data_IF_964265328795
#
_entry.id   IF_964265328795
#
_cell.length_a   1.000
_cell.length_b   1.000
_cell.length_c   1.000
_cell.angle_alpha   90.00
_cell.angle_beta   90.00
_cell.angle_gamma   90.00
#
_symmetry.space_group_name_H-M   'P 1'
#
loop_
_entity.id
_entity.type
_entity.pdbx_description
1 polymer ?
#
# COMPACT_ATOMS: atom_id res chain seq x y z
N UNK A 1 88.19 -18.62 16.63
CA UNK A 1 86.98 -17.78 16.97
C UNK A 1 86.09 -17.90 15.59
N UNK A 2 84.43 -18.62 16.00
CA UNK A 2 83.37 -18.08 15.27
C UNK A 2 82.61 -19.13 15.01
N UNK A 3 81.38 -19.03 16.41
CA UNK A 3 80.32 -19.63 16.45
C UNK A 3 79.39 -19.53 15.56
N UNK A 4 79.01 -20.21 14.82
CA UNK A 4 77.63 -20.23 13.39
C UNK A 4 76.10 -20.35 14.46
N UNK A 5 76.31 -19.22 14.79
CA UNK A 5 74.44 -19.31 15.17
C UNK A 5 73.39 -19.85 14.41
N UNK A 6 72.82 -21.12 14.64
CA UNK A 6 71.29 -21.46 14.05
C UNK A 6 70.41 -20.38 14.27
N UNK A 7 70.06 -19.62 13.42
CA UNK A 7 69.08 -18.48 13.41
C UNK A 7 67.41 -19.60 13.45
N UNK A 8 66.63 -19.34 14.66
CA UNK A 8 65.72 -20.09 14.78
C UNK A 8 64.46 -19.24 13.96
N UNK A 9 63.91 -19.73 13.29
CA UNK A 9 62.70 -18.95 12.52
C UNK A 9 61.59 -19.35 13.20
N UNK A 10 61.56 -18.02 13.59
CA UNK A 10 60.61 -17.34 14.34
C UNK A 10 59.03 -17.58 13.34
N UNK A 11 58.51 -18.72 13.99
CA UNK A 11 56.63 -18.55 12.88
C UNK A 11 56.17 -17.15 13.04
N UNK A 12 55.62 -16.43 12.18
CA UNK A 12 55.05 -15.27 12.25
C UNK A 12 53.54 -15.82 12.63
N UNK A 13 52.44 -15.17 13.68
CA UNK A 13 51.37 -15.64 13.49
C UNK A 13 50.51 -15.67 12.78
N UNK A 14 49.79 -16.85 12.61
CA UNK A 14 48.80 -17.03 11.38
C UNK A 14 48.09 -15.99 11.96
N UNK A 15 47.57 -15.12 10.95
CA UNK A 15 46.37 -14.46 11.23
C UNK A 15 45.25 -14.68 11.43
N UNK A 16 44.44 -15.28 13.06
CA UNK A 16 43.06 -15.45 13.23
C UNK A 16 42.19 -14.29 11.94
N UNK A 17 41.30 -15.07 11.04
CA UNK A 17 40.35 -14.02 10.86
C UNK A 17 39.23 -13.72 12.11
N UNK A 18 39.48 -12.73 12.78
CA UNK A 18 38.64 -12.38 13.52
C UNK A 18 37.75 -11.85 12.59
N UNK A 19 36.46 -12.22 11.73
CA UNK A 19 35.63 -12.31 11.15
C UNK A 19 34.62 -12.11 12.72
N UNK A 20 34.38 -10.79 13.42
CA UNK A 20 33.04 -11.15 14.19
C UNK A 20 31.81 -11.15 13.54
N UNK A 21 31.55 -12.24 13.42
CA UNK A 21 30.48 -12.44 12.49
C UNK A 21 29.44 -11.89 13.43
N UNK A 22 28.82 -10.61 13.02
CA UNK A 22 27.80 -9.78 13.60
C UNK A 22 26.42 -10.75 13.49
N UNK A 23 26.19 -11.15 13.94
CA UNK A 23 25.23 -11.90 14.31
C UNK A 23 23.74 -11.05 14.39
N UNK A 24 22.52 -11.66 13.75
CA UNK A 24 21.19 -10.77 13.93
C UNK A 24 20.73 -10.71 15.51
N UNK A 25 20.59 -9.89 16.35
CA UNK A 25 19.88 -9.49 18.04
C UNK A 25 18.10 -10.83 17.58
N UNK A 26 17.91 -10.72 16.79
CA UNK A 26 16.38 -11.33 17.21
C UNK A 26 16.15 -13.11 16.67
N UNK A 27 17.23 -13.36 15.98
CA UNK A 27 17.52 -14.82 15.28
C UNK A 27 18.78 -14.98 16.18
N UNK A 28 19.59 -14.75 16.37
CA UNK A 28 20.83 -15.38 16.85
C UNK A 28 22.01 -16.02 15.57
N UNK A 29 21.50 -15.57 14.45
CA UNK A 29 22.48 -15.98 13.03
C UNK A 29 22.95 -15.11 12.87
N UNK A 30 24.63 -15.72 11.69
CA UNK A 30 24.98 -14.99 11.25
C UNK A 30 24.76 -15.27 9.56
N UNK A 31 23.81 -15.90 9.56
CA UNK A 31 23.45 -16.29 8.12
C UNK A 31 22.64 -15.18 7.19
N UNK A 32 23.12 -15.37 6.11
CA UNK A 32 22.02 -13.85 4.84
C UNK A 32 23.12 -12.44 4.99
N UNK A 33 24.05 -12.76 5.49
CA UNK A 33 25.28 -11.24 5.33
C UNK A 33 24.52 -10.30 4.84
N UNK A 34 24.43 -10.37 3.97
CA UNK A 34 23.71 -9.31 2.80
C UNK A 34 22.64 -8.68 2.85
N UNK A 35 22.01 -8.97 3.70
CA UNK A 35 20.25 -8.89 3.99
C UNK A 35 20.10 -8.57 5.56
N UNK A 36 21.28 -8.29 6.54
CA UNK A 36 21.95 -8.04 7.32
C UNK A 36 22.31 -6.48 8.11
N UNK A 37 21.05 -5.42 8.46
CA UNK A 37 21.27 -4.68 8.64
C UNK A 37 22.06 -3.67 10.24
N UNK A 38 23.26 -2.98 10.09
CA UNK A 38 23.83 -2.41 11.61
C UNK A 38 22.91 -1.47 12.28
N UNK A 39 22.54 -1.18 13.32
CA UNK A 39 22.44 0.22 13.72
C UNK A 39 22.73 1.20 13.55
N UNK A 40 23.00 2.42 13.43
CA UNK A 40 23.74 3.83 13.50
C UNK A 40 24.06 4.14 14.93
N UNK A 41 23.66 3.72 16.02
CA UNK A 41 23.83 4.19 17.71
C UNK A 41 24.91 2.99 18.00
N UNK A 42 24.04 1.59 17.81
CA UNK A 42 24.29 0.26 18.56
C UNK A 42 25.05 -0.56 17.89
N UNK A 43 25.35 -0.44 16.55
CA UNK A 43 26.12 -0.98 15.70
C UNK A 43 25.75 -2.89 16.17
N UNK A 44 24.38 -2.82 16.33
CA UNK A 44 23.90 -4.70 16.42
C UNK A 44 23.10 -4.61 15.56
N UNK A 45 23.24 -6.11 15.00
CA UNK A 45 22.65 -6.58 13.53
C UNK A 45 21.74 -7.19 13.49
N UNK A 46 21.00 -6.67 12.40
CA UNK A 46 19.52 -7.00 12.52
C UNK A 46 19.30 -8.23 11.06
N UNK A 47 18.54 -8.78 10.51
CA UNK A 47 17.97 -9.45 9.66
C UNK A 47 17.17 -8.13 9.07
N UNK A 48 16.67 -7.64 7.67
CA UNK A 48 15.88 -7.07 7.50
C UNK A 48 14.58 -7.89 7.27
N UNK A 49 14.53 -9.43 7.17
CA UNK A 49 13.40 -9.82 7.58
C UNK A 49 12.81 -10.57 8.94
N UNK A 50 14.03 -10.13 9.54
CA UNK A 50 13.94 -10.54 11.25
C UNK A 50 13.26 -9.00 12.05
N UNK A 51 13.58 -7.68 11.50
CA UNK A 51 12.87 -6.74 11.78
C UNK A 51 11.33 -6.65 11.52
N UNK A 52 10.48 -5.72 12.49
CA UNK A 52 9.25 -5.42 13.08
C UNK A 52 9.44 -4.09 12.77
N UNK A 53 8.19 -3.80 12.16
CA UNK A 53 8.35 -4.12 10.57
C UNK A 53 9.38 -4.82 10.02
N UNK A 54 8.96 -5.87 8.94
CA UNK A 54 10.06 -6.34 7.95
C UNK A 54 10.59 -5.10 6.90
N UNK A 55 11.88 -5.06 6.75
CA UNK A 55 12.25 -4.27 6.24
C UNK A 55 12.71 -4.89 4.56
N UNK A 56 12.30 -4.38 3.26
CA UNK A 56 12.58 -4.93 2.12
C UNK A 56 13.89 -5.09 1.24
N UNK A 57 14.28 -3.72 1.78
CA UNK A 57 16.05 -3.14 1.27
C UNK A 57 16.32 -2.56 2.41
N UNK A 58 18.04 -2.31 2.56
CA UNK A 58 18.69 -1.18 3.39
C UNK A 58 17.86 -0.07 3.21
N UNK A 59 17.38 0.73 3.95
CA UNK A 59 17.02 2.25 4.00
C UNK A 59 17.97 3.23 3.68
N UNK A 60 17.89 4.01 3.09
CA UNK A 60 18.44 5.44 2.32
C UNK A 60 19.10 6.52 3.37
N UNK A 61 20.18 6.72 4.00
CA UNK A 61 20.14 7.21 5.19
C UNK A 61 20.46 6.32 6.34
N UNK A 62 20.07 7.04 7.43
CA UNK A 62 20.25 6.99 8.73
C UNK A 62 19.33 5.51 9.30
N UNK A 63 19.58 4.43 9.99
CA UNK A 63 18.43 3.40 10.66
C UNK A 63 18.69 3.04 12.00
N UNK A 64 17.98 2.95 12.60
CA UNK A 64 18.15 3.05 14.56
C UNK A 64 17.23 1.91 14.41
N UNK A 65 17.96 0.57 15.33
CA UNK A 65 17.33 -0.59 16.07
C UNK A 65 15.73 -0.05 16.72
N UNK A 66 14.97 -1.43 16.96
CA UNK A 66 13.63 -0.80 17.77
C UNK A 66 14.19 -0.42 19.35
N UNK A 67 15.24 -0.64 19.79
CA UNK A 67 15.68 -0.40 21.13
C UNK A 67 16.41 1.22 21.24
N UNK A 68 16.99 1.33 19.74
CA UNK A 68 17.43 3.07 19.25
C UNK A 68 16.33 3.49 19.23
N UNK A 69 14.91 3.19 18.59
CA UNK A 69 14.29 4.22 17.81
C UNK A 69 12.90 4.12 19.14
N UNK A 70 13.45 5.52 19.70
CA UNK A 70 11.55 6.31 20.72
C UNK A 70 10.69 6.63 20.12
N UNK A 71 10.55 6.20 18.67
CA UNK A 71 8.73 6.50 17.94
C UNK A 71 8.36 5.37 18.13
N UNK A 72 7.00 5.53 18.72
CA UNK A 72 5.58 5.28 18.72
C UNK A 72 5.21 6.52 17.51
N UNK A 73 4.39 6.35 16.34
CA UNK A 73 3.50 7.30 15.90
C UNK A 73 2.51 8.05 16.73
N UNK A 74 2.99 9.24 16.83
CA UNK A 74 2.28 10.28 17.75
C UNK A 74 0.91 10.26 17.24
N UNK A 75 -0.50 10.18 18.23
CA UNK A 75 -1.89 10.25 16.75
C UNK A 75 -2.56 11.74 16.55
N UNK A 76 -2.56 11.53 15.74
CA UNK A 76 -2.81 12.62 14.94
C UNK A 76 -3.90 13.30 15.83
N UNK A 77 -3.83 14.81 16.10
CA UNK A 77 -5.23 15.69 16.64
C UNK A 77 -6.83 15.08 16.39
N UNK A 78 -7.57 14.61 16.94
CA UNK A 78 -9.16 14.62 16.36
C UNK A 78 -9.57 15.94 16.30
N UNK A 79 -9.03 16.74 15.50
CA UNK A 79 -9.85 18.24 15.60
C UNK A 79 -10.08 18.07 14.05
N UNK A 80 -11.53 18.64 14.24
CA UNK A 80 -11.78 18.46 12.53
C UNK A 80 -12.16 19.52 11.90
N UNK A 81 -11.39 20.75 12.70
CA UNK A 81 -10.73 21.42 11.36
C UNK A 81 -9.36 21.16 10.89
N UNK A 82 -8.76 20.52 11.82
CA UNK A 82 -7.42 19.85 11.24
C UNK A 82 -7.19 19.51 10.30
N UNK A 83 -8.49 18.23 10.52
CA UNK A 83 -8.70 17.16 9.62
C UNK A 83 -9.37 17.61 8.21
N UNK A 84 -9.87 18.50 8.19
CA UNK A 84 -10.64 18.90 6.51
C UNK A 84 -9.75 19.85 6.25
N UNK A 85 -9.02 20.48 7.01
CA UNK A 85 -7.60 21.19 6.18
C UNK A 85 -6.56 19.60 5.63
N UNK A 86 -6.18 18.86 6.48
CA UNK A 86 -5.70 17.79 5.91
C UNK A 86 -6.01 17.35 4.58
N UNK A 87 -7.04 17.11 4.22
CA UNK A 87 -7.86 16.19 3.47
C UNK A 87 -8.42 16.94 2.70
N UNK A 88 -8.28 18.64 2.31
CA UNK A 88 -9.15 19.54 1.75
C UNK A 88 -10.12 18.95 1.46
N UNK A 89 -11.14 18.65 2.16
CA UNK A 89 -12.38 18.21 2.20
C UNK A 89 -12.97 19.99 1.93
N UNK A 90 -14.02 19.42 1.16
CA UNK A 90 -15.18 20.68 0.62
C UNK A 90 -16.30 20.72 1.38
N UNK A 91 -16.41 21.81 2.01
CA UNK A 91 -17.21 22.14 2.79
C UNK A 91 -18.83 22.17 2.19
N UNK A 92 -19.64 21.36 2.56
CA UNK A 92 -21.10 21.48 1.27
C UNK A 92 -21.54 22.95 2.09
N UNK A 93 -21.98 23.71 1.38
CA UNK A 93 -23.19 24.66 1.48
C UNK A 93 -23.94 24.51 2.16
N UNK A 94 -25.17 24.74 3.08
CA UNK A 94 -25.94 23.39 3.33
C UNK A 94 -27.14 23.95 2.26
N UNK A 95 -27.82 22.75 1.84
CA UNK A 95 -29.03 22.39 1.12
C UNK A 95 -29.83 21.86 2.27
N UNK A 96 -30.93 22.27 1.59
CA UNK A 96 -32.47 21.54 2.50
C UNK A 96 -32.43 19.84 2.53
N UNK A 97 -32.73 19.33 3.84
CA UNK A 97 -33.41 18.14 3.83
C UNK A 97 -34.81 17.67 3.23
N UNK A 98 -34.35 17.20 1.73
CA UNK A 98 -35.65 16.49 1.64
C UNK A 98 -35.83 15.25 2.07
N UNK A 99 -37.38 15.61 2.91
CA UNK A 99 -38.33 14.90 3.56
C UNK A 99 -38.77 13.14 2.39
N UNK A 100 -38.08 12.05 2.94
CA UNK A 100 -38.44 11.04 2.09
C UNK A 100 -39.80 10.84 2.58
N UNK A 101 -40.55 11.11 2.11
CA UNK A 101 -42.20 10.76 2.27
C UNK A 101 -42.88 10.33 0.52
N UNK A 102 -42.24 9.05 -0.10
CA UNK A 102 -43.16 8.30 -0.76
C UNK A 102 -43.51 6.76 -0.98
N UNK A 103 -44.61 6.88 -0.50
CA UNK A 103 -44.80 4.98 -0.59
C UNK A 103 -45.36 4.84 -1.51
N UNK A 104 -44.98 4.22 -2.58
CA UNK A 104 -45.95 3.90 -3.41
C UNK A 104 -45.05 2.28 -3.96
N UNK A 105 -46.17 1.85 -3.48
CA UNK A 105 -46.15 0.09 -4.27
C UNK A 105 -46.25 -0.28 -5.50
N UNK A 106 -45.60 -0.56 -6.15
CA UNK A 106 -45.34 -1.15 -7.80
C UNK A 106 -45.17 -2.69 -7.59
N UNK A 107 -46.48 -3.22 -8.02
CA UNK A 107 -47.23 -4.85 -8.00
C UNK A 107 -46.11 -5.20 -9.15
N UNK A 108 -45.99 -7.01 -8.83
CA UNK A 108 -44.86 -7.36 -9.51
C UNK A 108 -45.58 -8.27 -10.66
N UNK A 109 -45.23 -7.89 -11.71
CA UNK A 109 -45.52 -8.42 -13.04
C UNK A 109 -44.29 -10.05 -13.39
N UNK A 110 -45.09 -11.10 -13.11
CA UNK A 110 -44.58 -12.32 -13.25
C UNK A 110 -44.44 -12.27 -15.29
N UNK A 111 -43.23 -12.33 -15.43
CA UNK A 111 -42.12 -12.43 -16.45
C UNK A 111 -41.09 -13.36 -16.59
N UNK A 112 -41.29 -14.00 -17.72
CA UNK A 112 -40.18 -15.57 -17.65
C UNK A 112 -39.00 -15.55 -17.19
N UNK A 113 -38.45 -16.54 -16.90
CA UNK A 113 -37.28 -17.02 -16.02
C UNK A 113 -36.27 -17.34 -17.73
N UNK A 114 -35.92 -15.91 -17.79
CA UNK A 114 -34.56 -15.69 -18.45
C UNK A 114 -33.62 -15.07 -17.70
N UNK A 115 -32.65 -16.41 -17.06
CA UNK A 115 -31.98 -16.09 -16.54
C UNK A 115 -30.39 -15.30 -17.28
N UNK A 116 -31.10 -14.13 -17.20
CA UNK A 116 -29.86 -13.23 -17.39
C UNK A 116 -28.50 -13.32 -16.29
N UNK A 117 -27.52 -13.64 -16.78
CA UNK A 117 -26.33 -13.64 -16.04
C UNK A 117 -25.98 -12.50 -15.57
N UNK A 118 -26.65 -11.73 -14.20
CA UNK A 118 -26.16 -10.55 -13.45
C UNK A 118 -25.04 -10.40 -13.55
N UNK A 119 -24.78 -9.33 -14.58
CA UNK A 119 -22.93 -8.67 -14.93
C UNK A 119 -22.53 -8.22 -13.39
N UNK A 120 -21.97 -8.78 -13.24
CA UNK A 120 -21.08 -8.25 -12.20
C UNK A 120 -20.52 -7.06 -12.17
N UNK A 121 -21.52 -6.18 -11.42
CA UNK A 121 -21.28 -4.87 -11.34
C UNK A 121 -20.48 -4.31 -10.19
N UNK A 122 -19.48 -3.06 -10.44
CA UNK A 122 -18.85 -2.33 -9.33
C UNK A 122 -19.66 -1.81 -8.27
N UNK A 123 -19.44 -2.08 -7.09
CA UNK A 123 -20.36 -1.21 -5.91
C UNK A 123 -19.78 -0.01 -5.43
N UNK A 124 -20.17 1.22 -4.80
CA UNK A 124 -19.45 2.22 -3.81
C UNK A 124 -19.35 1.48 -2.64
N UNK A 125 -18.81 2.30 -2.33
CA UNK A 125 -18.60 2.00 -0.16
C UNK A 125 -19.48 2.04 -0.04
N UNK A 126 -19.46 1.96 1.03
CA UNK A 126 -21.12 2.64 2.48
C UNK A 126 -20.36 3.38 3.36
N UNK A 127 -20.19 4.66 3.31
CA UNK A 127 -19.32 5.74 4.47
C UNK A 127 -20.04 4.91 5.92
N UNK A 128 -19.26 5.01 7.32
CA UNK A 128 -20.03 4.98 8.41
C UNK A 128 -20.59 5.99 8.57
N UNK A 129 -21.90 6.02 9.24
CA UNK A 129 -23.19 6.50 9.51
C UNK A 129 -22.40 7.69 10.64
N UNK A 130 -22.22 7.53 11.68
CA UNK A 130 -21.46 7.98 12.45
C UNK A 130 -20.46 9.41 12.17
N UNK A 131 -20.86 10.39 12.20
CA UNK A 131 -19.86 11.61 11.53
C UNK A 131 -18.60 11.07 12.68
N UNK A 132 -18.42 11.57 13.77
CA UNK A 132 -17.65 11.42 14.63
C UNK A 132 -16.61 10.09 13.85
N UNK A 133 -16.78 8.95 14.09
CA UNK A 133 -16.27 7.63 13.73
C UNK A 133 -15.92 7.80 12.03
N UNK A 134 -16.44 8.59 11.23
CA UNK A 134 -15.82 8.86 10.24
C UNK A 134 -14.34 9.96 10.56
N UNK A 135 -14.53 10.50 11.73
CA UNK A 135 -13.40 11.36 11.67
C UNK A 135 -11.83 11.03 12.63
N UNK A 136 -12.52 9.56 13.24
CA UNK A 136 -11.25 8.90 13.49
C UNK A 136 -10.99 8.33 12.98
N UNK A 137 -11.79 7.32 11.62
CA UNK A 137 -10.68 6.92 10.21
C UNK A 137 -9.76 7.50 10.02
N UNK A 138 -10.76 9.28 9.29
CA UNK A 138 -9.84 9.58 8.65
C UNK A 138 -8.57 10.48 9.53
N UNK A 139 -8.70 10.49 10.75
CA UNK A 139 -7.55 10.93 11.71
C UNK A 139 -6.25 9.61 11.98
N UNK A 140 -6.97 8.31 11.65
CA UNK A 140 -6.08 7.60 11.82
C UNK A 140 -5.04 7.30 10.68
N UNK A 141 -5.63 7.62 9.21
CA UNK A 141 -4.48 7.61 7.78
C UNK A 141 -3.94 8.89 8.05
N UNK A 142 -4.32 10.13 8.47
CA UNK A 142 -3.46 11.33 9.24
C UNK A 142 -2.29 10.51 9.87
N UNK A 143 -2.32 9.74 10.96
CA UNK A 143 -1.64 9.55 11.54
C UNK A 143 -0.46 8.40 10.66
N UNK A 144 -1.05 7.91 10.17
CA UNK A 144 0.32 6.87 9.23
C UNK A 144 1.01 8.07 7.99
N UNK A 145 0.00 8.71 7.60
CA UNK A 145 0.72 9.53 6.61
C UNK A 145 1.57 10.53 7.08
N UNK A 146 1.62 11.11 8.41
CA UNK A 146 2.19 12.18 9.06
C UNK A 146 3.67 11.05 9.21
N UNK A 147 3.34 10.13 9.93
CA UNK A 147 4.32 9.15 10.51
C UNK A 147 5.03 9.03 9.35
N UNK A 148 4.90 8.54 8.30
CA UNK A 148 5.47 8.21 6.60
C UNK A 148 6.15 9.50 6.21
N UNK A 149 5.62 10.56 6.53
CA UNK A 149 6.16 11.49 6.05
C UNK A 149 5.68 11.96 4.20
N UNK A 150 4.54 11.55 4.59
CA UNK A 150 3.56 11.81 3.41
C UNK A 150 2.53 12.34 3.32
N UNK A 151 2.49 13.29 2.05
CA UNK A 151 1.26 14.00 1.76
C UNK A 151 0.53 13.61 1.37
N UNK A 152 -1.01 13.73 1.86
CA UNK A 152 -2.17 13.38 1.31
C UNK A 152 -2.67 13.69 -0.27
N UNK A 153 -2.67 12.77 -1.02
CA UNK A 153 -3.48 12.88 -2.12
C UNK A 153 -4.46 11.47 -2.59
N UNK A 154 -5.29 11.75 -3.24
CA UNK A 154 -6.75 10.37 -3.83
C UNK A 154 -6.38 11.03 -5.25
N UNK A 155 -5.06 11.40 -5.95
CA UNK A 155 -4.81 11.46 -7.66
C UNK A 155 -3.97 11.29 -7.92
N UNK A 156 -3.62 10.45 -8.70
CA UNK A 156 -2.46 10.44 -9.64
C UNK A 156 -1.69 11.73 -10.02
N UNK A 157 -0.73 11.95 -9.57
CA UNK A 157 -0.22 13.29 -9.24
C UNK A 157 1.30 13.42 -10.51
N UNK A 158 1.22 14.09 -11.48
CA UNK A 158 1.95 14.14 -12.85
C UNK A 158 3.19 15.55 -12.35
N UNK A 159 4.32 15.40 -12.20
CA UNK A 159 5.33 16.13 -11.37
C UNK A 159 6.22 16.68 -12.81
N UNK A 160 7.28 17.81 -12.46
CA UNK A 160 8.39 18.04 -13.25
C UNK A 160 8.78 16.73 -12.69
N UNK A 161 10.17 15.99 -14.04
CA UNK A 161 11.17 15.34 -13.76
C UNK A 161 10.16 14.01 -13.79
N UNK A 162 9.50 13.89 -13.73
CA UNK A 162 8.80 12.71 -14.07
C UNK A 162 7.79 12.26 -14.94
N UNK A 163 7.13 11.26 -15.22
CA UNK A 163 6.32 10.96 -15.99
C UNK A 163 5.32 11.91 -16.56
N UNK A 164 5.29 12.59 -17.67
CA UNK A 164 4.12 13.78 -18.10
C UNK A 164 2.38 13.10 -17.51
N UNK A 165 1.25 13.45 -17.41
CA UNK A 165 0.27 12.85 -17.91
C UNK A 165 -0.01 12.65 -18.94
N UNK A 166 0.37 12.61 -20.13
CA UNK A 166 0.23 12.20 -21.64
C UNK A 166 0.73 10.99 -21.71
N UNK A 167 1.44 10.29 -20.92
CA UNK A 167 2.45 9.24 -21.01
C UNK A 167 1.12 7.84 -20.30
N UNK A 168 0.72 8.51 -19.73
CA UNK A 168 -0.44 7.47 -18.84
C UNK A 168 -1.76 7.23 -20.36
N UNK A 169 -1.21 6.23 -21.68
CA UNK A 169 -2.12 6.11 -22.29
C UNK A 169 -2.33 4.43 -22.29
N UNK A 170 -3.48 4.32 -22.17
CA UNK A 170 -3.89 2.72 -21.84
C UNK A 170 -3.92 1.97 -23.03
N UNK A 171 -3.17 2.96 -23.85
CA UNK A 171 -3.22 1.78 -25.12
C UNK A 171 -1.84 1.47 -25.31
N UNK A 172 -1.28 2.07 -24.84
CA UNK A 172 0.00 1.43 -24.71
C UNK A 172 0.61 0.48 -23.51
N UNK A 173 -0.63 -0.24 -23.19
CA UNK A 173 -0.61 -1.36 -22.22
C UNK A 173 -0.29 -2.97 -22.85
N UNK A 174 0.72 -3.58 -23.10
CA UNK A 174 1.22 -4.70 -23.64
C UNK A 174 -0.46 -5.74 -23.37
N UNK A 175 -0.85 -6.15 -24.55
CA UNK A 175 -1.73 -6.88 -24.51
C UNK A 175 -3.65 -6.55 -24.66
N UNK A 176 -3.45 -5.22 -24.23
CA UNK A 176 -4.59 -4.13 -24.14
C UNK A 176 -5.05 -4.21 -22.81
N UNK A 177 -5.87 -2.74 -22.27
CA UNK A 177 -6.43 -3.05 -21.23
C UNK A 177 -8.15 -2.95 -21.25
N UNK A 178 -8.54 -3.50 -20.19
CA UNK A 178 -9.90 -3.79 -20.21
C UNK A 178 -10.49 -2.23 -19.60
N UNK A 179 -11.31 -1.95 -20.65
CA UNK A 179 -12.20 -0.75 -20.89
C UNK A 179 -13.35 -0.71 -19.73
N UNK A 180 -13.53 0.09 -18.44
CA UNK A 180 -14.41 -0.02 -17.67
C UNK A 180 -15.56 0.92 -18.13
N UNK A 181 -17.04 0.24 -18.01
CA UNK A 181 -17.69 0.47 -18.29
C UNK A 181 -18.35 1.29 -17.78
N UNK A 182 -19.40 2.34 -18.89
CA UNK A 182 -20.20 3.20 -18.26
C UNK A 182 -20.86 3.12 -16.62
N UNK A 183 -21.20 2.66 -16.61
CA UNK A 183 -22.06 2.30 -15.25
C UNK A 183 -21.03 2.13 -14.02
N UNK A 184 -19.83 1.33 -14.55
CA UNK A 184 -18.83 0.82 -12.99
C UNK A 184 -18.33 2.44 -13.38
N UNK A 185 -18.13 2.87 -14.26
CA UNK A 185 -17.06 4.23 -14.22
C UNK A 185 -18.20 5.44 -13.42
N UNK A 186 -19.66 5.56 -13.56
CA UNK A 186 -20.34 6.10 -12.26
C UNK A 186 -20.18 6.04 -11.00
N UNK A 187 -19.84 4.77 -11.00
CA UNK A 187 -19.87 4.16 -9.35
C UNK A 187 -18.41 4.69 -9.19
N UNK A 188 -17.58 4.90 -10.14
CA UNK A 188 -16.31 5.11 -9.76
C UNK A 188 -16.79 7.10 -9.37
N UNK A 189 -17.13 7.63 -10.06
CA UNK A 189 -17.25 9.28 -10.01
C UNK A 189 -18.31 9.04 -8.41
N UNK A 190 -18.82 8.72 -8.37
CA UNK A 190 -19.77 8.55 -7.01
C UNK A 190 -18.53 8.35 -5.80
N UNK A 191 -18.19 7.37 -6.03
CA UNK A 191 -17.04 7.29 -4.87
C UNK A 191 -16.43 8.35 -4.45
N UNK A 192 -15.35 9.07 -5.61
CA UNK A 192 -14.94 10.07 -5.62
C UNK A 192 -15.53 11.56 -4.87
N UNK A 193 -16.79 11.49 -5.53
CA UNK A 193 -17.57 12.96 -4.79
C UNK A 193 -17.62 12.77 -3.31
N UNK A 194 -18.01 11.34 -2.91
CA UNK A 194 -18.48 11.18 -1.24
C UNK A 194 -16.90 11.32 -0.51
N UNK A 195 -16.02 10.79 -1.15
CA UNK A 195 -14.45 11.20 -0.64
C UNK A 195 -13.81 12.90 -0.20
N UNK A 196 -14.35 13.61 -1.86
CA UNK A 196 -14.65 14.90 -1.53
C UNK A 196 -15.48 16.07 -0.35
N UNK A 197 -16.48 14.89 -0.13
CA UNK A 197 -17.57 15.68 1.14
C UNK A 197 -16.98 14.84 2.41
N UNK A 198 -16.07 13.66 2.88
CA UNK A 198 -15.47 13.65 4.07
C UNK A 198 -16.46 12.15 4.38
N UNK A 199 -17.04 11.87 3.32
CA UNK A 199 -17.71 10.66 3.40
C UNK A 199 -16.96 9.50 2.85
N UNK A 200 -15.97 8.62 3.39
CA UNK A 200 -14.81 8.20 3.39
C UNK A 200 -15.16 6.51 3.17
N UNK A 201 -14.37 5.65 2.83
CA UNK A 201 -14.91 4.15 2.98
C UNK A 201 -14.84 3.69 4.57
N UNK A 202 -15.09 3.16 4.90
CA UNK A 202 -15.38 2.49 6.40
C UNK A 202 -14.19 1.99 6.54
N UNK A 203 -12.74 2.72 6.53
CA UNK A 203 -11.51 1.68 6.70
C UNK A 203 -10.88 2.22 8.12
N UNK A 204 -10.10 1.69 8.61
CA UNK A 204 -9.25 2.46 10.00
C UNK A 204 -7.92 2.18 9.83
N UNK A 205 -6.44 2.50 9.76
CA UNK A 205 -5.10 2.80 9.64
C UNK A 205 -5.10 2.35 10.83
N UNK A 206 -4.22 1.15 11.20
CA UNK A 206 -3.71 0.17 12.04
C UNK A 206 -2.51 0.16 12.65
N UNK A 207 -1.68 0.21 13.40
CA UNK A 207 -0.34 -0.20 13.70
C UNK A 207 -0.42 -1.23 14.52
N UNK A 208 0.13 -2.65 13.70
CA UNK A 208 0.38 -3.84 13.97
C UNK A 208 1.92 -4.23 14.18
N UNK A 209 2.60 -4.57 15.00
CA UNK A 209 4.17 -4.39 15.50
C UNK A 209 4.79 -5.54 14.25
N UNK A 210 4.55 -6.09 14.16
CA UNK A 210 4.75 -7.17 12.79
C UNK A 210 4.67 -6.74 11.45
N UNK A 211 3.45 -5.97 11.17
CA UNK A 211 2.89 -6.09 9.83
C UNK A 211 2.97 -4.16 9.43
N UNK A 212 3.63 -3.37 10.43
CA UNK A 212 3.52 -2.22 10.34
C UNK A 212 2.39 -1.47 10.48
N UNK A 213 1.79 0.04 9.26
CA UNK A 213 0.69 -0.08 8.96
C UNK A 213 -0.14 -1.17 8.57
N UNK A 214 -1.39 -1.02 8.77
CA UNK A 214 -2.41 -1.92 8.25
C UNK A 214 -3.92 -1.56 7.98
N UNK A 215 -4.23 -2.03 6.96
CA UNK A 215 -5.56 -0.95 6.75
C UNK A 215 -7.13 -2.43 7.94
N UNK A 216 -7.84 -1.89 7.86
CA UNK A 216 -9.04 -2.98 8.60
C UNK A 216 -10.25 -2.19 8.04
N UNK A 217 -11.20 -3.13 7.69
CA UNK A 217 -12.85 -2.77 7.91
C UNK A 217 -12.75 -2.30 9.28
N UNK A 218 -13.74 -1.46 8.54
CA UNK A 218 -14.76 -0.68 9.91
C UNK A 218 -15.97 -0.92 10.20
N UNK A 219 -16.25 -1.56 9.36
CA UNK A 219 -17.65 -1.72 9.04
C UNK A 219 -18.10 -2.98 7.57
N UNK A 220 -18.70 -3.79 7.75
CA UNK A 220 -19.03 -4.54 6.70
C UNK A 220 -18.74 -4.06 5.23
N UNK A 221 -18.35 -4.82 4.57
CA UNK A 221 -18.00 -4.34 3.04
C UNK A 221 -18.38 -5.53 2.19
N UNK A 222 -18.64 -4.86 1.16
CA UNK A 222 -20.11 -6.16 0.19
C UNK A 222 -18.66 -6.59 -0.78
N UNK A 223 -18.56 -7.99 -1.51
CA UNK A 223 -18.23 -8.47 -2.68
C UNK A 223 -18.43 -7.20 -3.57
N UNK A 224 -17.38 -7.28 -4.83
CA UNK A 224 -17.52 -5.97 -5.52
C UNK A 224 -17.46 -4.57 -5.01
N UNK A 225 -17.36 -4.18 -4.06
CA UNK A 225 -17.44 -2.86 -3.63
C UNK A 225 -15.83 -2.43 -3.91
N UNK A 226 -15.77 -0.83 -4.48
CA UNK A 226 -14.60 -0.31 -4.40
C UNK A 226 -13.65 0.26 -3.38
N UNK A 227 -13.19 -0.20 -3.34
CA UNK A 227 -12.33 0.31 -2.22
C UNK A 227 -11.74 1.37 -1.62
N UNK A 228 -10.74 1.67 -2.80
CA UNK A 228 -10.36 2.87 -3.33
C UNK A 228 -9.05 2.76 -4.71
N UNK A 229 -8.94 3.98 -5.56
CA UNK A 229 -7.98 4.24 -6.38
C UNK A 229 -6.61 4.09 -5.39
N UNK A 230 -5.31 3.26 -6.15
CA UNK A 230 -4.12 3.43 -5.89
C UNK A 230 -3.63 4.64 -6.44
N UNK A 231 -3.06 5.62 -5.65
CA UNK A 231 -2.44 6.49 -6.54
C UNK A 231 -1.29 7.19 -5.56
N UNK A 232 -0.85 8.45 -6.16
CA UNK A 232 0.72 8.59 -5.80
C UNK A 232 1.37 9.07 -6.95
N UNK A 233 2.74 9.93 -7.48
CA UNK A 233 3.37 10.59 -8.31
C UNK A 233 3.70 9.17 -9.66
N UNK A 234 3.17 9.77 -10.38
CA UNK A 234 3.75 8.96 -11.36
C UNK A 234 4.91 8.72 -12.45
N UNK A 235 5.68 7.87 -12.72
CA UNK A 235 6.73 7.82 -12.80
C UNK A 235 7.05 7.01 -14.54
N UNK A 236 8.44 7.13 -14.85
CA UNK A 236 8.98 5.18 -15.50
C UNK A 236 9.33 4.52 -14.86
N UNK A 237 9.37 3.38 -15.02
CA UNK A 237 9.86 2.09 -14.15
C UNK A 237 11.56 2.67 -14.08
N UNK A 238 11.99 2.73 -15.47
CA UNK A 238 13.56 2.95 -15.57
C UNK A 238 14.40 4.08 -14.77
N UNK A 239 13.07 5.08 -13.87
CA UNK A 239 13.46 6.36 -13.37
C UNK A 239 14.09 5.54 -11.56
N UNK A 240 13.10 4.65 -11.62
CA UNK A 240 13.07 3.97 -10.38
C UNK A 240 13.83 2.81 -9.80
N UNK A 241 14.96 2.26 -10.90
CA UNK A 241 15.35 0.87 -10.64
C UNK A 241 16.35 0.90 -9.54
N UNK A 242 16.81 2.14 -8.62
CA UNK A 242 17.32 2.42 -7.08
C UNK A 242 16.36 2.34 -6.06
N UNK A 243 14.82 2.45 -6.42
CA UNK A 243 14.33 2.94 -5.69
C UNK A 243 14.04 2.32 -4.33
N UNK A 244 14.11 2.97 -2.89
CA UNK A 244 14.02 1.78 -1.81
C UNK A 244 12.25 1.93 -1.44
N UNK A 245 11.53 2.42 -2.42
CA UNK A 245 10.22 2.60 -2.16
C UNK A 245 9.58 0.71 -2.01
N UNK A 246 8.95 0.41 -0.78
CA UNK A 246 8.12 -0.40 -0.55
C UNK A 246 6.60 -0.72 -0.97
N UNK A 247 6.22 0.39 -1.88
CA UNK A 247 4.87 0.27 -2.14
C UNK A 247 4.70 0.84 -3.39
N UNK A 248 5.91 0.69 -4.60
CA UNK A 248 5.73 0.86 -6.04
C UNK A 248 4.73 -0.05 -6.45
N UNK A 249 3.81 0.61 -7.39
CA UNK A 249 2.58 -0.17 -8.32
C UNK A 249 2.84 0.00 -9.61
N UNK A 250 3.21 -1.27 -10.22
CA UNK A 250 2.51 -0.87 -11.93
C UNK A 250 1.40 -0.56 -12.24
N UNK A 251 1.51 0.35 -13.07
CA UNK A 251 0.16 1.29 -13.15
C UNK A 251 0.28 1.17 -15.06
N UNK A 252 1.06 0.93 -15.93
CA UNK A 252 1.26 0.42 -17.44
C UNK A 252 2.67 -0.49 -18.18
N UNK A 253 2.39 -1.87 -18.20
CA UNK A 253 2.65 -2.81 -18.70
C UNK A 253 3.29 -2.70 -19.43
N UNK A 254 4.27 -1.43 -20.53
CA UNK A 254 4.18 -1.57 -22.10
C UNK A 254 4.99 -2.36 -22.97
N UNK A 255 5.32 -2.65 -24.24
CA UNK A 255 5.37 -2.84 -24.91
C UNK A 255 7.24 -2.69 -25.10
N UNK A 256 7.73 -1.81 -25.03
CA UNK A 256 8.72 -0.90 -24.74
C UNK A 256 8.75 -0.47 -23.29
N UNK A 257 10.00 -1.16 -22.76
CA UNK A 257 10.16 -0.95 -21.61
C UNK A 257 10.50 0.39 -20.65
N UNK A 258 11.24 1.03 -21.97
CA UNK A 258 11.06 2.64 -22.29
C UNK A 258 10.11 3.56 -21.37
N UNK A 259 8.76 2.83 -21.54
CA UNK A 259 7.36 3.56 -21.39
C UNK A 259 6.75 3.06 -20.69
N UNK A 260 6.81 2.06 -19.69
CA UNK A 260 6.53 1.18 -18.77
C UNK A 260 6.46 2.53 -17.29
N UNK A 261 5.18 2.21 -16.61
CA UNK A 261 4.86 3.35 -15.90
C UNK A 261 4.53 2.62 -14.57
N UNK A 262 5.29 3.70 -13.69
CA UNK A 262 4.95 3.04 -12.01
C UNK A 262 3.97 4.04 -11.54
N UNK A 263 3.71 4.03 -9.99
CA UNK A 263 2.93 5.09 -8.94
C UNK A 263 3.84 4.82 -7.86
N UNK A 264 4.01 6.07 -7.52
CA UNK A 264 5.29 6.12 -6.56
C UNK A 264 4.47 6.63 -5.30
N UNK A 265 4.06 6.14 -4.36
CA UNK A 265 2.83 6.69 -3.29
C UNK A 265 4.00 7.46 -1.76
N UNK A 266 5.52 7.33 -2.40
CA UNK A 266 6.79 7.72 -1.11
C UNK A 266 6.38 9.22 -1.02
N UNK A 267 5.89 10.16 -1.70
CA UNK A 267 5.71 11.42 -1.30
C UNK A 267 4.51 12.03 -1.25
N UNK A 268 3.55 11.19 -2.49
CA UNK A 268 2.18 11.87 -1.85
C UNK A 268 1.28 10.61 -2.11
N UNK A 269 0.59 10.41 -1.19
CA UNK A 269 -0.45 8.99 -1.32
C UNK A 269 -1.59 9.14 -0.46
N UNK A 270 -2.57 7.72 -0.74
CA UNK A 270 -3.97 7.72 0.07
C UNK A 270 -3.61 6.36 1.06
N UNK A 271 -4.61 5.55 1.44
CA UNK A 271 -5.04 4.65 2.01
C UNK A 271 -4.45 3.70 1.30
N UNK A 272 -4.19 3.21 0.55
CA UNK A 272 -4.28 2.11 -0.54
C UNK A 272 -2.51 1.51 -0.13
N UNK A 273 -1.42 2.86 -0.06
CA UNK A 273 -0.11 2.01 0.19
C UNK A 273 0.36 1.35 1.79
N UNK A 274 -1.23 1.35 2.48
CA UNK A 274 -1.09 0.94 3.47
C UNK A 274 -2.12 -0.54 3.34
N UNK A 275 -2.19 -0.95 2.46
CA UNK A 275 -2.71 -2.40 2.47
C UNK A 275 -2.02 -3.42 2.22
N UNK A 276 -2.42 -4.47 3.01
CA UNK A 276 -1.05 -5.14 2.75
C UNK A 276 -0.67 -6.38 1.77
N UNK A 277 0.06 -7.02 1.26
CA UNK A 277 0.54 -8.50 0.75
C UNK A 277 -0.17 -9.84 1.35
N UNK A 278 -0.69 -10.39 0.56
CA UNK A 278 -0.60 -12.00 1.26
C UNK A 278 0.89 -12.38 0.77
N UNK A 279 1.07 -13.50 1.81
CA UNK A 279 2.47 -14.42 1.03
C UNK A 279 2.04 -15.37 0.29
N UNK A 280 2.66 -15.53 -0.83
CA UNK A 280 1.78 -16.23 -2.21
C UNK A 280 2.78 -17.41 -2.53
N UNK A 281 3.74 -17.81 -1.27
CA UNK A 281 4.70 -18.77 -1.11
C UNK A 281 3.61 -20.16 -0.06
N UNK A 282 3.12 -19.50 0.64
CA UNK A 282 1.65 -20.17 1.70
C UNK A 282 0.38 -20.78 1.57
N UNK A 283 0.45 -21.82 1.38
CA UNK A 283 -1.25 -21.55 1.58
C UNK A 283 -2.36 -21.09 2.16
N UNK A 284 -2.22 -20.76 3.44
CA UNK A 284 -2.36 -19.82 4.50
C UNK A 284 -2.59 -18.72 4.44
N UNK A 285 -1.22 -17.88 3.62
CA UNK A 285 -1.37 -16.56 2.59
C UNK A 285 -2.11 -16.00 1.86
N UNK A 286 -2.03 -17.17 0.83
CA UNK A 286 -3.37 -16.99 -0.18
C UNK A 286 -4.49 -17.08 0.33
N UNK A 287 -4.92 -17.54 1.71
CA UNK A 287 -6.48 -18.06 1.96
C UNK A 287 -6.65 -16.05 2.52
N UNK A 288 -5.54 -15.79 2.81
CA UNK A 288 -6.05 -13.98 3.60
C UNK A 288 -6.69 -12.83 2.50
N UNK A 289 -6.19 -13.24 1.00
CA UNK A 289 -6.82 -12.16 0.19
C UNK A 289 -8.11 -11.86 0.33
N UNK A 290 -9.02 -10.92 0.58
CA UNK A 290 -9.94 -9.97 0.31
C UNK A 290 -10.30 -9.56 -0.34
N UNK A 291 -9.10 -8.28 -1.17
CA UNK A 291 -9.20 -7.60 -1.84
C UNK A 291 -8.44 -7.76 -3.21
N UNK A 292 -8.49 -7.20 -4.54
CA UNK A 292 -7.78 -7.46 -5.56
C UNK A 292 -7.66 -6.22 -6.18
N UNK A 293 -6.49 -6.06 -6.81
CA UNK A 293 -5.67 -4.87 -7.25
C UNK A 293 -6.02 -5.62 -9.49
N UNK A 294 -7.01 -4.38 -9.69
CA UNK A 294 -7.10 -4.47 -11.12
C UNK A 294 -7.11 -2.98 -11.89
N UNK A 295 -6.42 -3.02 -12.74
CA UNK A 295 -6.04 -2.10 -13.90
C UNK A 295 -7.46 -1.80 -14.98
N UNK A 296 -7.68 -0.81 -14.97
CA UNK A 296 -8.61 -0.04 -15.95
C UNK A 296 -8.57 0.83 -16.91
N UNK A 297 -8.72 0.74 -18.20
CA UNK A 297 -8.98 1.83 -19.25
C UNK A 297 -9.80 2.85 -18.66
N UNK A 298 -9.81 4.11 -18.17
CA UNK A 298 -10.50 5.05 -17.81
C UNK A 298 -10.63 6.25 -18.72
N UNK A 299 -11.56 6.30 -19.86
CA UNK A 299 -11.16 7.20 -20.67
C UNK A 299 -9.89 7.76 -21.31
N UNK A 300 -9.45 6.84 -21.94
CA UNK A 300 -7.54 6.40 -22.52
C UNK A 300 -6.74 6.78 -21.74
N UNK A 301 -7.10 6.73 -19.94
CA UNK A 301 -5.97 6.63 -19.17
C UNK A 301 -6.08 5.25 -18.25
N UNK A 302 -4.83 5.17 -17.81
CA UNK A 302 -4.86 3.63 -16.69
C UNK A 302 -5.15 4.42 -15.46
N UNK A 303 -6.04 3.10 -14.60
CA UNK A 303 -6.41 3.85 -13.37
C UNK A 303 -6.28 2.41 -12.62
N UNK A 304 -5.81 2.25 -11.65
CA UNK A 304 -5.57 1.00 -10.55
C UNK A 304 -6.63 1.11 -9.47
N UNK A 305 -6.99 0.27 -9.61
CA UNK A 305 -8.19 0.21 -8.57
C UNK A 305 -8.25 -1.32 -7.10
N UNK A 306 -8.49 -0.59 -6.03
CA UNK A 306 -8.24 -1.80 -5.17
C UNK A 306 -9.99 -2.20 -4.75
N UNK A 307 -10.14 -3.49 -5.03
CA UNK A 307 -11.85 -3.84 -5.03
C UNK A 307 -11.79 -5.01 -4.22
N UNK A 308 -13.30 -5.09 -3.28
CA UNK A 308 -13.29 -6.26 -2.90
C UNK A 308 -13.86 -7.69 -3.74
N UNK A 309 -12.77 -8.69 -3.67
CA UNK A 309 -13.20 -10.08 -4.12
C UNK A 309 -13.94 -10.80 -3.17
N UNK A 310 -14.87 -10.56 -1.99
CA UNK A 310 -15.44 -11.32 -1.30
C UNK A 310 -15.98 -10.29 -0.31
N UNK A 311 -17.36 -10.76 0.08
CA UNK A 311 -17.81 -10.09 1.48
C UNK A 311 -16.43 -10.47 2.45
N UNK A 312 -16.06 -8.65 3.27
CA UNK A 312 -15.07 -8.70 4.11
C UNK A 312 -15.92 -8.00 5.66
N UNK A 313 -15.74 -8.78 6.46
CA UNK A 313 -16.36 -8.14 7.69
C UNK A 313 -15.30 -7.02 8.44
N UNK A 314 -16.47 -6.82 9.39
CA UNK A 314 -16.18 -5.60 10.41
C UNK A 314 -14.81 -5.93 11.03
N UNK A 315 -13.71 -5.41 11.58
CA UNK A 315 -12.16 -5.81 12.21
C UNK A 315 -11.85 -7.00 11.18
N UNK A 316 -11.92 -7.09 10.15
CA UNK A 316 -10.94 -7.94 9.10
C UNK A 316 -10.14 -7.03 8.49
N UNK A 317 -8.74 -7.27 8.66
CA UNK A 317 -7.93 -6.80 7.72
C UNK A 317 -7.87 -7.37 6.23
N UNK A 318 -7.50 -6.10 5.32
CA UNK A 318 -7.39 -5.82 3.90
C UNK A 318 -6.31 -6.47 3.45
N UNK A 319 -6.10 -7.74 3.11
CA UNK A 319 -5.32 -8.23 1.71
C UNK A 319 -5.28 -8.21 0.58
N UNK A 320 -4.28 -7.97 -0.26
CA UNK A 320 -4.42 -8.01 -1.46
C UNK A 320 -3.10 -8.72 -2.78
N UNK A 321 -2.55 -9.57 -3.94
CA UNK A 321 -1.67 -10.00 -4.00
C UNK A 321 -0.96 -8.91 -4.81
N UNK A 322 -0.14 -8.97 -3.94
CA UNK A 322 1.00 -7.62 -4.66
C UNK A 322 1.57 -8.30 -6.21
N UNK A 323 1.82 -9.50 -6.28
CA UNK A 323 2.48 -10.26 -7.59
C UNK A 323 1.28 -10.45 -8.61
N UNK A 324 0.16 -9.71 -8.28
CA UNK A 324 -0.75 -10.34 -9.09
C UNK A 324 -1.39 -10.17 -10.71
N UNK A 325 0.19 -9.39 -11.54
CA UNK A 325 0.11 -9.27 -12.66
C UNK A 325 1.87 -9.90 -12.92
N UNK A 326 2.79 -8.85 -12.35
CA UNK A 326 4.23 -9.43 -12.38
C UNK A 326 4.40 -10.12 -10.82
N UNK A 327 5.87 -11.10 -10.86
CA UNK A 327 6.13 -11.47 -9.81
C UNK A 327 7.73 -11.06 -9.24
N UNK A 328 7.33 -9.67 -8.99
CA UNK A 328 8.64 -8.83 -8.75
C UNK A 328 8.87 -8.62 -7.24
N UNK A 329 7.65 -8.80 -6.81
CA UNK A 329 7.59 -8.45 -5.01
C UNK A 329 7.86 -9.50 -4.04
N UNK A 330 9.09 -9.63 -3.10
CA UNK A 330 9.25 -10.51 -3.08
C UNK A 330 8.39 -11.05 -1.26
N UNK A 331 7.57 -11.96 -0.93
CA UNK A 331 6.49 -12.21 -0.24
C UNK A 331 6.66 -13.18 0.94
N UNK A 332 7.70 -13.93 0.62
CA UNK A 332 8.60 -14.96 1.35
C UNK A 332 8.33 -14.45 2.65
N UNK A 333 8.57 -13.53 3.02
CA UNK A 333 8.33 -13.28 4.31
C UNK A 333 7.43 -12.26 4.87
N UNK A 334 6.21 -12.40 4.44
CA UNK A 334 5.06 -12.04 4.83
C UNK A 334 4.10 -12.69 5.86
N UNK A 335 3.41 -12.20 6.79
CA UNK A 335 2.93 -12.87 7.90
C UNK A 335 1.51 -13.59 7.49
#
# INVERSE_FOLDING_TARGET
>A
MSSSKSRKRTRAPIPSPLIDETCCEECGSGDYPAKLLLCDRCDRGYHLFCLRPILLSVPRGSWFCPSCSTKKPKSFPLIQTKIIDFFQIKRSVDYPQISSQDKRKKRKKFGSLVVSKKKRKLLPFVPCDDPKRRLEQMASLATALTATKTEFSNELTYRPGMAPRSANSSALERGGMQVMSKEDSETLKLCKSMVERGEWPPLMVVFDPLEGFTVEADRFIKDLTIITEYVGDVDFLKNRENDDGDSIMTLISASDPSQTLVICPDKRSNIARFINGINNYTPEGKKKQNVKCVRYDVGGECRVLLIACRDITKGERLYYDYNGYEHEYPTENFV
#
